data_IF_069110607335
#
_entry.id   IF_069110607335
#
_cell.length_a   1.000
_cell.length_b   1.000
_cell.length_c   1.000
_cell.angle_alpha   90.00
_cell.angle_beta   90.00
_cell.angle_gamma   90.00
#
_symmetry.space_group_name_H-M   'P 1'
#
loop_
_entity.id
_entity.type
_entity.pdbx_description
1 polymer ?
#
# COMPACT_ATOMS: atom_id res chain seq x y z
N UNK A 1 -17.47 9.92 8.06
CA UNK A 1 -18.01 10.97 8.60
C UNK A 1 -16.95 12.02 8.51
N UNK A 2 -15.69 11.83 8.41
CA UNK A 2 -14.40 12.72 8.36
C UNK A 2 -14.59 13.48 6.77
N UNK A 3 -14.98 12.88 6.03
CA UNK A 3 -15.04 13.46 4.83
C UNK A 3 -16.73 14.45 4.28
N UNK A 4 -17.58 13.90 5.08
CA UNK A 4 -18.32 14.62 5.14
C UNK A 4 -18.81 16.25 6.44
N UNK A 5 -17.44 16.28 7.07
CA UNK A 5 -17.35 17.19 7.85
C UNK A 5 -16.32 18.20 7.06
N UNK A 6 -15.74 17.66 5.97
CA UNK A 6 -14.53 18.02 5.47
C UNK A 6 -15.65 18.82 4.24
N UNK A 7 -16.53 18.58 4.23
CA UNK A 7 -17.19 19.25 2.62
C UNK A 7 -18.03 20.85 2.96
N UNK A 8 -18.08 21.30 4.43
CA UNK A 8 -18.56 22.38 4.76
C UNK A 8 -17.37 23.31 4.22
N UNK A 9 -17.98 24.55 3.71
CA UNK A 9 -16.97 25.52 2.96
C UNK A 9 -16.66 26.31 3.74
N UNK A 10 -16.94 26.27 5.21
CA UNK A 10 -16.37 27.42 6.25
C UNK A 10 -15.32 26.59 7.06
N UNK A 11 -14.87 25.32 6.77
CA UNK A 11 -13.86 24.19 7.70
C UNK A 11 -12.56 24.69 6.63
N UNK A 12 -11.61 24.49 7.61
CA UNK A 12 -10.66 24.26 7.07
C UNK A 12 -10.25 23.03 7.40
N UNK A 13 -9.97 22.28 6.60
CA UNK A 13 -10.16 20.57 6.96
C UNK A 13 -8.66 20.04 6.82
N UNK A 14 -8.08 19.25 8.01
CA UNK A 14 -6.42 18.82 7.94
C UNK A 14 -6.65 17.01 8.14
N UNK A 15 -8.27 17.09 7.79
CA UNK A 15 -8.45 15.53 7.65
C UNK A 15 -8.25 14.28 7.02
N UNK A 16 -7.82 15.20 5.55
CA UNK A 16 -7.61 14.42 4.35
C UNK A 16 -6.67 14.80 3.56
N UNK A 17 -5.71 14.11 2.75
CA UNK A 17 -5.00 14.66 1.94
C UNK A 17 -5.39 14.65 1.11
N UNK A 18 -6.43 15.07 0.38
CA UNK A 18 -6.40 15.19 -1.74
C UNK A 18 -5.34 15.97 -2.12
N UNK A 19 -5.24 15.10 -3.05
CA UNK A 19 -4.33 15.86 -4.06
C UNK A 19 -5.09 17.58 -4.60
N UNK A 20 -4.38 18.54 -5.01
CA UNK A 20 -5.22 19.54 -5.32
C UNK A 20 -5.62 19.46 -6.71
N UNK A 21 -6.87 20.01 -6.52
CA UNK A 21 -7.78 19.85 -7.81
C UNK A 21 -6.63 20.86 -9.50
N UNK A 22 -5.94 22.01 -8.75
CA UNK A 22 -5.15 22.50 -9.86
C UNK A 22 -3.87 21.49 -10.31
N UNK A 23 -3.69 20.40 -9.68
CA UNK A 23 -2.79 19.33 -10.50
C UNK A 23 -3.06 18.44 -11.45
N UNK A 24 -4.86 18.36 -11.67
CA UNK A 24 -5.09 17.63 -12.23
C UNK A 24 -5.05 17.49 -13.82
N UNK A 25 -4.21 16.58 -14.65
CA UNK A 25 -4.07 17.05 -15.78
C UNK A 25 -5.25 16.51 -16.99
N UNK A 26 -6.22 17.52 -16.42
CA UNK A 26 -7.68 17.24 -17.06
C UNK A 26 -6.88 16.98 -19.11
N UNK A 27 -6.93 18.13 -19.41
CA UNK A 27 -6.87 17.84 -20.99
C UNK A 27 -6.16 16.33 -21.35
N UNK A 28 -5.50 16.43 -20.69
CA UNK A 28 -4.54 14.71 -21.35
C UNK A 28 -5.45 14.13 -20.89
N UNK A 29 -6.03 13.33 -20.21
CA UNK A 29 -6.64 12.43 -19.71
C UNK A 29 -7.38 12.68 -20.79
N UNK A 30 -8.75 13.71 -20.96
CA UNK A 30 -9.88 13.61 -21.95
C UNK A 30 -8.94 13.36 -22.60
N UNK A 31 -8.17 13.60 -23.57
CA UNK A 31 -8.02 13.30 -24.97
C UNK A 31 -7.09 11.16 -25.43
N UNK A 32 -6.65 11.24 -24.11
CA UNK A 32 -6.48 9.42 -23.45
C UNK A 32 -7.66 8.57 -23.68
N UNK A 33 -8.78 9.25 -22.72
CA UNK A 33 -9.91 8.51 -22.84
C UNK A 33 -11.04 8.52 -24.57
N UNK A 34 -10.68 9.79 -25.27
CA UNK A 34 -11.04 9.75 -26.13
C UNK A 34 -10.17 8.80 -27.43
N UNK A 35 -9.27 8.44 -27.51
CA UNK A 35 -8.46 7.96 -27.98
C UNK A 35 -8.82 6.11 -27.79
N UNK A 36 -8.69 5.91 -26.37
CA UNK A 36 -8.78 4.65 -26.17
C UNK A 36 -10.01 4.18 -26.07
N UNK A 37 -11.46 5.20 -26.27
CA UNK A 37 -12.50 4.69 -26.48
C UNK A 37 -12.78 4.79 -28.13
N UNK A 38 -11.80 5.59 -29.11
CA UNK A 38 -11.99 5.32 -30.36
C UNK A 38 -11.17 4.15 -30.97
N UNK A 39 -10.04 3.28 -30.20
CA UNK A 39 -8.72 2.43 -30.90
C UNK A 39 -9.11 0.95 -30.51
N UNK A 40 -9.92 1.25 -28.43
CA UNK A 40 -9.81 0.10 -28.43
C UNK A 40 -11.48 -0.18 -27.22
N UNK A 41 -12.38 -0.07 -28.05
CA UNK A 41 -13.70 0.12 -27.17
C UNK A 41 -14.17 -0.74 -26.72
N UNK A 42 -14.05 -2.34 -27.24
CA UNK A 42 -14.32 -3.50 -26.69
C UNK A 42 -13.29 -3.50 -25.19
N UNK A 43 -11.98 -3.61 -25.31
CA UNK A 43 -11.26 -3.75 -24.41
C UNK A 43 -11.78 -2.91 -23.53
N UNK A 44 -12.04 -1.46 -23.55
CA UNK A 44 -12.97 -0.99 -22.24
C UNK A 44 -13.84 -1.20 -21.54
N UNK A 45 -15.23 -1.79 -22.43
CA UNK A 45 -16.44 -1.91 -21.81
C UNK A 45 -16.80 -3.29 -21.62
N UNK A 46 -16.11 -4.61 -21.82
CA UNK A 46 -15.93 -5.59 -21.66
C UNK A 46 -15.00 -5.89 -20.59
N UNK A 47 -15.71 -7.16 -20.17
CA UNK A 47 -15.24 -7.79 -18.89
C UNK A 47 -13.45 -8.45 -19.00
N UNK A 48 -12.75 -8.10 -18.14
CA UNK A 48 -11.30 -8.47 -18.38
C UNK A 48 -10.80 -9.50 -17.42
N UNK A 49 -9.88 -10.06 -17.50
CA UNK A 49 -9.19 -10.73 -16.71
C UNK A 49 -9.22 -10.09 -15.17
N UNK A 50 -9.29 -11.04 -13.60
CA UNK A 50 -9.34 -10.95 -12.21
C UNK A 50 -8.20 -10.11 -12.30
N UNK A 51 -7.02 -10.65 -12.16
CA UNK A 51 -5.43 -10.19 -11.96
C UNK A 51 -6.05 -8.31 -12.93
N UNK A 52 -6.82 -8.12 -14.08
CA UNK A 52 -6.07 -6.56 -14.16
C UNK A 52 -6.17 -6.95 -15.55
N UNK A 53 -5.85 -5.60 -16.42
CA UNK A 53 -5.91 -5.19 -17.93
C UNK A 53 -3.95 -5.54 -17.99
N UNK A 54 -4.05 -6.65 -19.00
CA UNK A 54 -2.34 -7.55 -19.23
C UNK A 54 -1.89 -6.26 -19.73
N UNK A 55 -2.49 -5.30 -20.46
CA UNK A 55 -1.04 -4.54 -20.56
C UNK A 55 -0.64 -3.24 -20.00
N UNK A 56 -1.73 -2.96 -18.90
CA UNK A 56 -1.35 -2.44 -17.48
C UNK A 56 -0.49 -2.51 -16.55
N UNK A 57 -0.74 -4.41 -16.15
CA UNK A 57 0.06 -4.94 -15.48
C UNK A 57 1.92 -4.87 -15.84
N UNK A 58 1.88 -5.22 -17.00
CA UNK A 58 2.94 -5.67 -17.98
C UNK A 58 3.69 -4.44 -17.83
N UNK A 59 3.34 -2.99 -17.95
CA UNK A 59 4.00 -1.78 -18.14
C UNK A 59 4.17 -1.74 -16.79
N UNK A 60 3.26 -2.00 -15.57
CA UNK A 60 3.88 -1.79 -14.26
C UNK A 60 4.55 -3.10 -13.51
N UNK A 61 5.21 -3.92 -13.92
CA UNK A 61 5.68 -4.76 -14.09
C UNK A 61 7.14 -4.17 -14.30
N UNK A 62 7.23 -3.86 -15.58
CA UNK A 62 8.26 -3.19 -16.55
C UNK A 62 8.95 -2.13 -15.42
N UNK A 63 7.88 -0.75 -15.39
CA UNK A 63 8.31 0.03 -14.04
C UNK A 63 8.75 -0.36 -12.82
N UNK A 64 8.21 -1.30 -12.17
CA UNK A 64 8.66 -1.45 -10.66
C UNK A 64 9.99 -2.29 -11.08
N UNK A 65 10.31 -3.04 -11.95
CA UNK A 65 11.38 -3.92 -11.88
C UNK A 65 12.40 -2.86 -12.60
N UNK A 66 12.48 -1.57 -12.78
CA UNK A 66 13.37 -0.41 -13.09
C UNK A 66 13.38 0.34 -12.29
N UNK A 67 12.43 0.47 -11.50
CA UNK A 67 12.75 1.87 -10.43
C UNK A 67 12.85 1.76 -9.31
N UNK A 68 12.52 0.00 -8.31
CA UNK A 68 12.56 -0.76 -7.08
C UNK A 68 13.33 -2.14 -7.14
N UNK A 69 13.40 -2.37 -8.32
CA UNK A 69 14.89 -3.84 -8.75
C UNK A 69 13.54 -4.69 -8.10
N UNK A 70 12.20 -4.79 -8.14
CA UNK A 70 11.52 -6.34 -8.04
C UNK A 70 11.66 -7.30 -9.29
N UNK A 71 11.77 -8.38 -8.75
CA UNK A 71 11.85 -9.96 -9.67
C UNK A 71 10.02 -10.03 -9.95
N UNK A 72 9.85 -10.48 -10.92
CA UNK A 72 8.16 -10.62 -11.61
C UNK A 72 8.79 -12.44 -11.64
N UNK A 73 9.70 -13.03 -11.62
CA UNK A 73 10.08 -14.51 -12.00
C UNK A 73 9.40 -14.80 -10.21
N UNK A 74 9.48 -14.45 -9.69
CA UNK A 74 9.08 -15.33 -8.41
C UNK A 74 7.53 -14.75 -7.65
N UNK A 75 7.48 -13.56 -8.03
CA UNK A 75 6.27 -12.94 -7.78
C UNK A 75 4.96 -12.25 -9.23
N UNK A 76 4.10 -11.71 -8.70
CA UNK A 76 2.61 -11.81 -9.49
C UNK A 76 2.12 -10.09 -9.12
N UNK A 77 1.41 -9.27 -9.79
CA UNK A 77 1.09 -8.40 -9.71
C UNK A 77 -0.36 -8.30 -10.05
N UNK A 78 -1.28 -7.53 -9.21
CA UNK A 78 -2.65 -7.68 -9.69
C UNK A 78 -3.27 -6.36 -9.57
N UNK A 79 -3.74 -5.91 -10.40
CA UNK A 79 -4.27 -4.18 -10.61
C UNK A 79 -5.63 -4.57 -9.88
N UNK A 80 -6.04 -3.71 -8.52
CA UNK A 80 -7.08 -4.05 -7.85
C UNK A 80 -7.50 -2.37 -7.80
N UNK A 81 -8.90 -2.29 -7.08
CA UNK A 81 -9.83 -0.90 -7.02
C UNK A 81 -8.81 0.11 -5.51
N UNK A 82 -8.14 0.91 -6.03
CA UNK A 82 -7.20 1.46 -5.00
C UNK A 82 -6.53 0.45 -3.72
N UNK A 83 -5.14 1.27 -3.23
CA UNK A 83 -4.81 0.55 -2.33
C UNK A 83 -5.98 -0.54 -1.06
N UNK A 84 -7.22 0.49 -0.56
CA UNK A 84 -7.88 -0.03 0.03
C UNK A 84 -8.47 -1.48 -0.09
N UNK A 85 -8.36 -2.09 -1.23
CA UNK A 85 -9.00 -3.31 -1.79
C UNK A 85 -7.29 -4.04 -1.83
N UNK A 86 -6.10 -3.57 -1.55
CA UNK A 86 -4.83 -4.16 -1.53
C UNK A 86 -5.01 -5.10 0.25
N UNK A 87 -5.44 -3.87 0.69
CA UNK A 87 -5.32 -4.07 2.59
C UNK A 87 -6.90 -5.21 2.42
N UNK A 88 -7.61 -5.12 2.07
CA UNK A 88 -8.93 -5.88 2.15
C UNK A 88 -8.51 -7.02 1.79
N UNK A 89 -8.04 -7.53 0.07
CA UNK A 89 -7.79 -9.07 0.07
C UNK A 89 -6.80 -9.47 0.73
N UNK A 90 -5.52 -8.68 0.87
CA UNK A 90 -4.63 -9.27 2.05
C UNK A 90 -4.94 -9.62 2.91
N UNK A 91 -6.19 -9.01 3.84
CA UNK A 91 -6.47 -9.99 5.18
C UNK A 91 -7.38 -10.75 5.06
N UNK A 92 -8.33 -10.96 4.00
CA UNK A 92 -9.20 -11.98 3.27
C UNK A 92 -8.50 -13.48 3.29
N UNK A 93 -7.40 -12.94 2.84
CA UNK A 93 -6.46 -14.07 2.53
C UNK A 93 -5.63 -14.94 3.65
N UNK A 94 -4.90 -13.83 4.42
CA UNK A 94 -4.33 -14.01 5.60
C UNK A 94 -4.60 -14.41 6.64
N UNK A 95 -5.76 -13.68 7.17
CA UNK A 95 -6.51 -13.60 8.23
C UNK A 95 -7.60 -14.20 8.62
N UNK A 96 -7.93 -14.85 9.70
CA UNK A 96 -9.18 -15.28 10.39
C UNK A 96 -9.60 -14.28 11.54
N UNK A 97 -10.81 -14.18 11.57
CA UNK A 97 -11.51 -13.98 13.14
C UNK A 97 -10.95 -14.26 14.37
N UNK A 98 -10.34 -12.90 14.81
CA UNK A 98 -9.35 -12.97 16.08
C UNK A 98 -8.16 -12.84 16.16
N UNK A 99 -7.73 -13.41 14.67
CA UNK A 99 -6.36 -13.64 14.64
C UNK A 99 -5.40 -12.01 14.83
N UNK A 100 -4.24 -12.24 15.61
CA UNK A 100 -3.20 -10.72 15.20
C UNK A 100 -3.07 -10.41 14.07
N UNK A 101 -3.13 -9.06 14.18
CA UNK A 101 -2.04 -8.17 12.97
C UNK A 101 -1.54 -6.90 13.94
N UNK A 102 -0.39 -6.95 13.92
CA UNK A 102 0.62 -5.88 14.11
C UNK A 102 0.66 -4.21 12.98
N UNK A 103 0.91 -3.45 13.47
CA UNK A 103 0.12 -2.23 12.86
C UNK A 103 0.97 -1.17 13.41
N UNK A 104 1.69 0.06 12.82
CA UNK A 104 2.08 0.97 13.32
C UNK A 104 0.76 1.67 14.39
N UNK A 105 1.30 2.74 15.60
CA UNK A 105 0.58 3.20 16.30
C UNK A 105 1.00 4.97 16.63
N UNK A 106 0.72 5.67 15.78
CA UNK A 106 -0.46 5.77 14.75
C UNK A 106 -0.36 5.20 13.60
N UNK A 107 -1.40 4.60 13.01
CA UNK A 107 -1.60 4.30 11.58
C UNK A 107 -2.64 4.49 11.08
N UNK A 108 -2.96 4.60 9.70
CA UNK A 108 -3.65 4.44 8.72
C UNK A 108 -5.45 4.32 9.20
N UNK A 109 -6.38 5.07 9.37
CA UNK A 109 -7.79 4.65 10.15
C UNK A 109 -8.61 3.49 8.96
N UNK A 110 -7.95 3.95 7.93
CA UNK A 110 -8.28 3.05 6.48
C UNK A 110 -8.37 1.61 6.98
N UNK A 111 -7.17 1.55 6.78
CA UNK A 111 -6.63 -0.11 6.95
C UNK A 111 -6.84 -0.73 8.39
N UNK A 112 -6.48 0.45 9.57
CA UNK A 112 -7.31 -0.10 10.68
C UNK A 112 -8.91 -0.76 10.36
N UNK A 113 -9.75 0.22 10.05
CA UNK A 113 -11.24 -0.36 9.86
C UNK A 113 -11.24 -1.59 9.01
N UNK A 114 -10.74 -1.70 8.30
CA UNK A 114 -9.99 -3.20 7.36
C UNK A 114 -10.25 -4.67 7.79
N UNK A 115 -9.45 -3.82 8.43
CA UNK A 115 -8.65 -5.10 9.36
C UNK A 115 -9.54 -5.74 11.29
N UNK A 116 -10.75 -4.54 10.96
CA UNK A 116 -11.45 -4.32 12.35
C UNK A 116 -12.37 -5.35 11.68
N UNK A 117 -13.00 -5.24 10.40
CA UNK A 117 -14.33 -5.38 9.83
C UNK A 117 -13.75 -7.32 9.52
N UNK A 118 -12.68 -7.64 9.59
CA UNK A 118 -12.80 -9.66 9.17
C UNK A 118 -12.44 -9.98 11.23
N UNK A 119 -12.74 -9.05 12.09
CA UNK A 119 -12.38 -9.35 13.38
C UNK A 119 -11.07 -9.66 13.74
N UNK A 120 -10.29 -8.65 13.46
CA UNK A 120 -8.74 -8.92 13.75
C UNK A 120 -8.68 -8.04 14.81
N UNK A 121 -7.57 -8.72 15.77
CA UNK A 121 -7.13 -8.10 16.92
C UNK A 121 -5.83 -7.22 16.48
N UNK A 122 -5.99 -6.04 16.98
CA UNK A 122 -4.68 -5.40 16.49
C UNK A 122 -3.97 -4.45 17.81
N UNK A 123 -3.01 -4.84 17.08
CA UNK A 123 -1.87 -4.00 18.73
C UNK A 123 -0.73 -3.51 17.78
N UNK A 124 -1.30 -2.21 18.31
CA UNK A 124 0.21 -1.28 17.62
C UNK A 124 1.32 -0.97 18.05
N UNK A 125 2.36 -0.73 17.54
CA UNK A 125 3.59 -0.60 17.87
C UNK A 125 4.38 1.00 17.70
N UNK A 126 4.69 1.32 18.45
CA UNK A 126 5.41 2.98 18.42
C UNK A 126 6.06 3.09 17.33
N UNK A 127 5.48 4.43 17.23
CA UNK A 127 6.69 5.22 16.03
C UNK A 127 7.69 5.80 16.95
N UNK A 128 8.97 6.30 16.00
CA UNK A 128 10.20 6.89 16.51
C UNK A 128 10.60 8.03 14.94
N UNK A 129 10.76 8.98 15.70
CA UNK A 129 11.40 9.69 14.45
C UNK A 129 12.17 9.15 13.11
N UNK A 130 12.05 8.14 13.24
CA UNK A 130 13.28 7.82 12.37
C UNK A 130 12.40 6.34 11.95
N UNK A 131 11.43 6.15 11.91
CA UNK A 131 10.38 5.20 11.63
C UNK A 131 9.94 4.10 12.90
N UNK A 132 9.30 3.06 12.61
CA UNK A 132 8.88 1.98 13.62
C UNK A 132 9.73 1.77 15.02
N UNK A 133 9.17 1.23 16.28
CA UNK A 133 10.24 1.00 17.15
C UNK A 133 10.29 -0.39 16.80
N UNK A 134 11.46 -0.39 16.52
CA UNK A 134 11.85 -2.39 16.18
C UNK A 134 12.23 -3.20 17.76
N UNK A 135 12.45 -2.64 18.44
CA UNK A 135 12.35 -3.31 19.71
C UNK A 135 11.75 -3.99 20.20
N UNK A 136 10.47 -2.61 20.14
CA UNK A 136 8.99 -2.57 20.46
C UNK A 136 7.71 -4.12 19.71
N UNK A 137 8.88 -3.85 18.60
CA UNK A 137 8.08 -4.84 17.10
C UNK A 137 8.42 -6.41 17.76
N UNK A 138 10.08 -6.23 18.03
CA UNK A 138 10.33 -7.86 18.56
C UNK A 138 9.38 -8.38 19.96
N UNK A 139 9.47 -7.50 20.82
CA UNK A 139 8.54 -7.68 22.03
C UNK A 139 7.03 -8.27 21.84
N UNK A 140 6.05 -7.58 20.62
CA UNK A 140 5.29 -7.86 20.41
C UNK A 140 5.20 -9.21 19.72
N UNK A 141 6.31 -9.47 18.72
CA UNK A 141 6.01 -10.75 18.01
C UNK A 141 6.59 -11.91 18.99
N UNK A 142 6.98 -11.63 20.07
CA UNK A 142 7.39 -12.18 21.20
C UNK A 142 6.24 -12.53 21.63
N UNK A 143 5.39 -11.83 22.13
CA UNK A 143 4.01 -11.72 23.05
C UNK A 143 3.04 -12.49 22.18
N UNK A 144 2.86 -12.49 20.89
CA UNK A 144 1.87 -12.89 20.37
C UNK A 144 2.77 -13.73 18.61
N UNK A 145 2.91 -14.86 19.29
CA UNK A 145 3.38 -15.61 17.90
C UNK A 145 2.50 -16.36 17.02
N UNK A 146 1.34 -16.00 17.14
CA UNK A 146 0.19 -16.07 16.46
C UNK A 146 -0.35 -14.85 15.61
N UNK A 147 0.59 -14.06 15.64
CA UNK A 147 0.42 -13.02 14.77
C UNK A 147 0.16 -13.02 12.93
N UNK A 148 -0.22 -12.70 12.40
CA UNK A 148 0.05 -13.45 11.28
C UNK A 148 -0.31 -12.24 10.18
N UNK A 149 0.45 -10.56 10.26
CA UNK A 149 0.25 -9.87 9.15
C UNK A 149 1.13 -8.72 10.07
N UNK A 150 2.01 -8.10 9.41
CA UNK A 150 2.20 -6.72 10.12
C UNK A 150 2.19 -5.53 8.76
N UNK A 151 1.53 -4.72 9.03
CA UNK A 151 0.65 -3.67 8.44
C UNK A 151 2.05 -2.41 9.01
N UNK A 152 2.54 -2.00 7.31
CA UNK A 152 3.48 -0.52 7.95
C UNK A 152 3.60 0.15 6.49
N UNK A 153 3.16 1.78 6.74
CA UNK A 153 3.86 2.75 5.53
C UNK A 153 4.85 3.32 5.47
N UNK A 154 6.43 2.78 5.06
CA UNK A 154 7.23 3.23 5.77
C UNK A 154 7.82 4.30 4.85
N UNK A 155 6.95 4.97 3.72
CA UNK A 155 7.11 6.33 3.00
C UNK A 155 6.52 7.01 3.37
N UNK A 156 6.46 8.57 3.99
CA UNK A 156 5.84 9.31 4.56
C UNK A 156 4.41 8.59 5.11
N UNK A 157 4.64 8.30 5.93
CA UNK A 157 3.58 7.44 6.82
C UNK A 157 2.61 8.19 7.31
N UNK A 158 1.04 7.34 7.34
CA UNK A 158 0.14 8.25 7.82
C UNK A 158 -0.40 8.05 8.84
N UNK A 159 -0.85 9.17 9.62
CA UNK A 159 -0.65 10.40 9.99
C UNK A 159 0.78 11.01 10.38
N UNK A 160 1.51 10.70 10.49
CA UNK A 160 2.77 10.76 11.31
C UNK A 160 4.09 11.79 10.40
N UNK A 161 3.95 11.42 8.91
CA UNK A 161 4.63 11.73 7.89
C UNK A 161 6.33 11.33 8.20
N UNK A 162 6.71 10.47 8.76
CA UNK A 162 7.62 9.87 9.27
C UNK A 162 8.18 8.85 7.96
N UNK A 163 9.64 9.44 7.58
CA UNK A 163 9.90 8.26 6.87
C UNK A 163 10.90 7.04 7.38
N UNK A 164 10.38 5.99 7.12
CA UNK A 164 11.41 4.71 8.15
C UNK A 164 13.05 4.41 7.05
N UNK A 165 13.66 4.79 8.22
CA UNK A 165 15.62 4.67 7.64
C UNK A 165 16.14 3.07 6.80
N UNK A 166 16.10 3.03 6.46
CA UNK A 166 16.89 1.91 5.37
C UNK A 166 17.11 0.33 7.13
N UNK A 167 17.67 1.12 7.62
CA UNK A 167 18.14 0.36 8.72
C UNK A 167 17.20 -0.42 9.70
N UNK A 168 16.25 0.52 10.15
CA UNK A 168 14.89 -0.52 10.55
C UNK A 168 13.79 -1.17 9.28
N UNK A 169 14.15 -0.82 8.22
CA UNK A 169 13.63 -1.43 7.10
C UNK A 169 13.84 -2.96 7.38
N UNK A 170 15.08 -2.71 7.26
CA UNK A 170 15.92 -4.37 7.18
C UNK A 170 15.49 -4.94 8.10
N UNK A 171 15.67 -4.46 9.65
CA UNK A 171 15.61 -5.02 11.12
C UNK A 171 14.05 -5.41 10.94
N UNK A 172 13.04 -4.55 10.55
CA UNK A 172 11.63 -5.33 10.43
C UNK A 172 11.66 -6.41 9.07
N UNK A 173 12.18 -6.50 8.11
CA UNK A 173 12.39 -7.40 7.58
C UNK A 173 12.72 -8.84 8.12
N UNK A 174 13.90 -8.57 8.84
CA UNK A 174 14.64 -9.62 9.53
C UNK A 174 13.65 -10.10 10.56
N UNK A 175 13.26 -9.49 11.11
CA UNK A 175 12.20 -10.08 12.49
C UNK A 175 10.97 -10.52 11.90
N UNK A 176 10.59 -10.03 10.69
CA UNK A 176 9.36 -10.92 10.06
C UNK A 176 9.32 -12.17 9.28
N UNK A 177 11.16 -12.38 8.88
CA UNK A 177 11.79 -13.55 8.90
C UNK A 177 11.77 -14.13 9.91
N UNK A 178 12.36 -14.02 11.26
CA UNK A 178 12.84 -14.61 12.19
C UNK A 178 11.21 -15.36 12.82
N UNK A 179 10.19 -14.46 12.93
CA UNK A 179 8.84 -14.66 13.65
C UNK A 179 7.82 -15.24 12.67
N UNK A 180 8.21 -15.92 11.29
CA UNK A 180 7.34 -16.18 9.96
C UNK A 180 5.99 -15.23 10.09
N UNK A 181 5.96 -14.25 9.86
CA UNK A 181 5.21 -13.58 9.85
C UNK A 181 4.99 -12.59 8.31
N UNK A 182 4.39 -12.55 7.67
CA UNK A 182 3.95 -11.60 6.21
C UNK A 182 3.49 -10.03 6.68
N UNK A 183 4.46 -9.19 5.90
CA UNK A 183 4.19 -7.70 5.58
C UNK A 183 3.25 -7.36 4.78
N UNK A 184 2.43 -6.60 5.07
CA UNK A 184 1.80 -5.51 4.25
C UNK A 184 2.64 -4.61 4.16
N UNK A 185 3.26 -4.15 2.92
CA UNK A 185 4.00 -2.56 2.76
C UNK A 185 3.05 -2.27 1.72
N UNK A 186 2.21 -1.09 2.65
CA UNK A 186 1.49 -0.05 1.95
C UNK A 186 2.31 1.26 1.63
N UNK A 187 2.17 1.88 0.05
CA UNK A 187 3.42 2.67 -0.45
C UNK A 187 2.24 3.97 -1.32
N UNK A 188 1.40 4.41 -0.67
CA UNK A 188 0.81 5.51 -1.58
C UNK A 188 1.48 6.42 -2.20
N UNK A 189 3.05 6.80 -1.15
CA UNK A 189 3.45 8.94 -1.29
C UNK A 189 4.65 8.15 -1.21
N UNK A 190 5.33 7.59 -1.71
CA UNK A 190 6.72 6.97 -2.35
C UNK A 190 6.83 7.57 -3.91
N UNK A 191 5.98 7.90 -4.24
CA UNK A 191 6.25 8.67 -5.28
C UNK A 191 6.47 10.01 -5.42
N UNK A 192 5.92 10.55 -4.24
CA UNK A 192 5.68 11.99 -4.25
C UNK A 192 6.46 12.66 -3.41
N UNK A 193 8.50 12.38 -3.16
CA UNK A 193 9.53 12.61 -2.98
C UNK A 193 9.77 14.51 -2.89
N UNK A 194 9.61 15.10 -2.59
CA UNK A 194 10.23 16.89 -2.77
C UNK A 194 11.62 17.44 -2.42
N UNK A 195 12.38 16.28 -1.47
CA UNK A 195 13.62 16.60 -1.17
C UNK A 195 14.42 15.39 -0.54
N UNK A 196 15.50 14.96 -0.40
CA UNK A 196 16.29 14.07 0.28
C UNK A 196 16.01 12.98 -0.97
N UNK A 197 17.08 11.94 -0.76
CA UNK A 197 16.96 10.18 -1.16
C UNK A 197 15.49 9.44 -1.28
N UNK A 198 15.35 8.68 -2.12
CA UNK A 198 14.98 7.59 -2.09
C UNK A 198 15.43 6.55 -1.31
N UNK A 199 14.17 5.92 -0.53
CA UNK A 199 14.23 4.46 0.89
C UNK A 199 14.03 3.54 -0.38
N UNK A 200 15.30 2.53 -0.36
CA UNK A 200 14.34 1.06 -0.82
C UNK A 200 13.49 0.48 0.27
N UNK A 201 12.31 -0.08 -0.49
CA UNK A 201 11.35 -0.74 -0.09
C UNK A 201 11.45 -1.67 0.60
N UNK A 202 10.83 -2.27 1.46
CA UNK A 202 11.27 -3.75 2.53
C UNK A 202 10.69 -4.59 1.35
N UNK A 203 9.63 -4.94 0.12
CA UNK A 203 9.53 -5.50 -1.06
C UNK A 203 10.97 -5.61 -2.35
N UNK A 204 11.67 -4.52 -1.90
CA UNK A 204 13.12 -4.81 -2.56
C UNK A 204 13.88 -5.42 -2.11
N UNK A 205 14.03 -5.61 -0.84
CA UNK A 205 14.75 -6.69 -0.16
C UNK A 205 14.23 -8.02 -0.03
N UNK A 206 12.87 -8.20 -0.58
CA UNK A 206 12.39 -9.64 0.05
C UNK A 206 12.70 -10.92 -0.73
N UNK A 207 13.39 -11.79 -0.04
CA UNK A 207 14.03 -12.88 -0.62
C UNK A 207 13.38 -14.53 -0.16
N UNK A 208 12.66 -14.26 0.98
CA UNK A 208 11.67 -14.94 1.41
C UNK A 208 9.99 -14.92 0.90
N UNK A 209 9.85 -14.15 -0.17
CA UNK A 209 8.30 -13.95 -0.39
C UNK A 209 7.09 -13.55 0.70
N UNK A 210 8.55 -12.96 1.94
CA UNK A 210 7.24 -12.44 3.00
C UNK A 210 6.53 -10.94 2.61
N UNK A 211 7.10 -10.76 1.69
CA UNK A 211 6.03 -8.95 1.38
C UNK A 211 4.79 -8.79 0.18
N UNK A 212 3.91 -8.11 1.22
CA UNK A 212 2.87 -8.21 0.01
C UNK A 212 3.45 -6.36 0.08
N UNK A 213 3.18 -5.79 -1.36
CA UNK A 213 2.93 -4.45 -1.53
C UNK A 213 2.15 -4.57 -2.33
N UNK A 214 1.69 -2.98 -1.65
CA UNK A 214 0.34 -2.19 -1.80
C UNK A 214 1.10 -0.71 -2.59
N UNK A 215 0.52 -0.17 -4.15
CA UNK A 215 0.86 0.70 -4.48
C UNK A 215 -0.15 1.21 -5.10
N UNK A 216 -0.59 2.67 -4.94
CA UNK A 216 -1.78 3.16 -5.39
C UNK A 216 -1.62 4.53 -6.54
N UNK A 217 -2.45 4.55 -7.77
CA UNK A 217 -2.03 5.62 -8.56
C UNK A 217 -3.32 7.05 -7.59
N UNK A 218 -3.70 7.05 -6.97
CA UNK A 218 -4.50 8.02 -6.15
C UNK A 218 -3.97 9.70 -5.78
N UNK A 219 -2.87 9.13 -5.93
CA UNK A 219 -2.03 10.20 -5.23
C UNK A 219 -1.17 10.72 -6.30
N UNK A 220 -0.85 9.87 -7.32
CA UNK A 220 0.66 10.43 -8.32
C UNK A 220 -0.37 10.54 -9.58
N UNK A 221 -1.65 10.82 -9.79
CA UNK A 221 -3.04 10.86 -10.72
C UNK A 221 -4.17 11.33 -10.28
N UNK A 222 -4.78 10.70 -9.86
CA UNK A 222 -6.50 11.09 -9.51
C UNK A 222 -7.46 9.77 -8.49
N UNK A 223 -7.71 10.25 -7.61
CA UNK A 223 -8.26 9.23 -6.27
C UNK A 223 -9.36 8.74 -6.98
N UNK A 224 -10.09 9.45 -7.46
CA UNK A 224 -11.26 8.69 -8.20
C UNK A 224 -11.36 7.60 -9.36
N UNK A 225 -9.77 7.63 -10.14
CA UNK A 225 -10.00 6.53 -10.95
C UNK A 225 -10.16 4.97 -10.41
N UNK A 226 -9.89 5.13 -8.39
CA UNK A 226 -9.69 4.28 -7.65
C UNK A 226 -8.98 2.85 -8.64
N UNK A 227 -7.54 3.21 -8.81
CA UNK A 227 -6.94 2.06 -9.09
C UNK A 227 -5.38 2.16 -7.99
N UNK A 228 -5.14 1.05 -8.17
CA UNK A 228 -4.14 0.64 -6.94
C UNK A 228 -3.82 -0.99 -7.98
N UNK A 229 -2.61 -1.40 -6.98
CA UNK A 229 -2.20 -2.66 -7.73
C UNK A 229 -1.16 -3.30 -6.68
N UNK A 230 -1.29 -5.01 -6.01
CA UNK A 230 -0.59 -5.65 -5.31
C UNK A 230 0.40 -6.84 -5.91
N UNK A 231 1.68 -6.17 -5.36
CA UNK A 231 2.49 -7.25 -5.82
C UNK A 231 3.04 -8.47 -4.38
N UNK A 232 2.56 -9.79 -5.02
CA UNK A 232 3.10 -10.49 -3.76
C UNK A 232 3.77 -11.93 -4.35
N UNK A 233 4.25 -12.86 -3.66
CA UNK A 233 4.93 -14.07 -4.03
C UNK A 233 3.94 -14.95 -4.68
N UNK A 234 4.38 -16.10 -5.64
CA UNK A 234 3.19 -16.70 -6.50
C UNK A 234 3.05 -18.15 -5.85
N UNK A 235 3.71 -18.08 -4.28
CA UNK A 235 3.25 -19.26 -3.53
C UNK A 235 2.38 -18.68 -2.64
N UNK A 236 1.80 -17.66 -2.48
CA UNK A 236 0.42 -16.81 -1.62
C UNK A 236 -0.62 -16.99 -2.86
#
# INVERSE_FOLDING_TARGET
ELFKLGADPNMISFGGGNPSAETFPVPEIADIIADVMKDAPVSVLQYGLSEGYTPLRDTMKDYLTRTQGFDFENNELFILSGGQQCADLTTKVLVNEGDVILTEDPAFVGCLNTFRSYGAKLIGIPMQQDGMDTDALEAALKAHPEAKLLYTIPSFQNPSGITTTLEKRKKVYELACKYDIAILEDNPYGELRFSGEDVPTIKSMDTEGRVLYAGSFSKVMAPAFRLGFLVFNKSL
#
